data_IF_019431893003
#
_entry.id   IF_019431893003
#
_cell.length_a   1.000
_cell.length_b   1.000
_cell.length_c   1.000
_cell.angle_alpha   90.00
_cell.angle_beta   90.00
_cell.angle_gamma   90.00
#
_symmetry.space_group_name_H-M   'P 1'
#
loop_
_entity.id
_entity.type
_entity.pdbx_description
1 polymer ?
#
# COMPACT_ATOMS: atom_id res chain seq x y z
N UNK A 1 15.46 2.75 -2.65
CA UNK A 1 13.89 1.48 -2.89
C UNK A 1 14.52 0.62 -4.24
N UNK A 2 13.99 -0.40 -3.27
CA UNK A 2 13.94 -1.76 -3.84
C UNK A 2 12.88 -1.98 -5.32
N UNK A 3 13.37 -2.81 -5.77
CA UNK A 3 12.03 -3.39 -6.31
C UNK A 3 11.73 -5.12 -5.83
N UNK A 4 10.36 -4.71 -5.16
CA UNK A 4 10.23 -6.06 -4.03
C UNK A 4 8.92 -6.93 -5.52
N UNK A 5 8.62 -6.00 -6.81
CA UNK A 5 7.80 -6.89 -7.39
C UNK A 5 8.32 -6.50 -9.13
N UNK A 6 8.18 -7.30 -9.52
CA UNK A 6 8.53 -6.91 -10.89
C UNK A 6 7.46 -5.80 -11.58
N UNK A 7 8.11 -4.84 -12.56
CA UNK A 7 7.78 -3.64 -12.69
C UNK A 7 7.24 -2.10 -11.28
N UNK A 8 7.82 -2.81 -10.52
CA UNK A 8 7.23 -1.85 -9.14
C UNK A 8 8.30 -1.87 -8.58
N UNK A 9 8.05 -0.97 -7.40
CA UNK A 9 8.97 -0.43 -6.85
C UNK A 9 8.47 -0.77 -5.20
N UNK A 10 9.25 -1.25 -3.95
CA UNK A 10 8.83 -0.30 -2.85
C UNK A 10 10.16 -0.65 -1.86
N UNK A 11 9.54 0.21 -0.51
CA UNK A 11 10.22 0.09 0.27
C UNK A 11 9.91 -0.26 1.60
N UNK A 12 10.49 -1.21 2.23
CA UNK A 12 9.71 -2.28 3.65
C UNK A 12 10.48 -1.44 4.36
N UNK A 13 9.36 -0.82 5.08
CA UNK A 13 9.72 0.15 6.50
C UNK A 13 9.47 -0.86 7.85
N UNK A 14 8.91 -1.77 7.58
CA UNK A 14 8.93 -2.60 8.64
C UNK A 14 8.78 -4.18 8.14
N UNK A 15 9.59 -5.24 8.60
CA UNK A 15 9.49 -6.61 8.33
C UNK A 15 9.34 -7.46 9.26
N UNK A 16 8.51 -8.20 9.35
CA UNK A 16 8.21 -9.23 9.66
C UNK A 16 8.04 -10.77 9.28
N UNK A 17 9.08 -11.37 9.34
CA UNK A 17 9.73 -12.79 8.67
C UNK A 17 8.88 -13.98 9.74
N UNK A 18 8.20 -13.63 10.56
CA UNK A 18 7.19 -14.73 11.36
C UNK A 18 5.64 -14.29 11.65
N UNK A 19 5.97 -13.10 10.47
CA UNK A 19 4.09 -12.80 10.16
C UNK A 19 2.95 -13.48 9.27
N UNK A 20 2.23 -13.55 9.37
CA UNK A 20 1.26 -14.17 8.74
C UNK A 20 1.04 -13.86 7.35
N UNK A 21 1.26 -14.68 6.94
CA UNK A 21 0.68 -14.21 5.03
C UNK A 21 -0.77 -14.63 4.71
N UNK A 22 -1.22 -13.83 3.79
CA UNK A 22 -2.25 -14.62 3.28
C UNK A 22 -2.06 -15.71 2.59
N UNK A 23 -3.40 -16.61 3.00
CA UNK A 23 -3.03 -18.11 2.29
C UNK A 23 -2.15 -18.23 1.05
N UNK A 24 -1.58 -19.33 0.58
CA UNK A 24 -1.17 -19.76 -0.71
C UNK A 24 -1.82 -18.67 -1.90
N UNK A 25 -3.34 -19.02 -1.81
CA UNK A 25 -3.98 -18.64 -3.19
C UNK A 25 -4.37 -17.17 -2.28
N UNK A 26 -3.48 -16.54 -1.89
CA UNK A 26 -4.09 -15.01 -1.74
C UNK A 26 -4.62 -13.98 -2.13
N UNK A 27 -4.74 -14.40 -3.58
CA UNK A 27 -5.72 -13.81 -4.17
C UNK A 27 -7.40 -13.77 -3.82
N UNK A 28 -7.49 -14.49 -3.28
CA UNK A 28 -9.21 -14.63 -2.46
C UNK A 28 -9.18 -14.29 -0.75
N UNK A 29 -8.02 -13.64 -0.52
CA UNK A 29 -8.12 -13.57 0.74
C UNK A 29 -8.49 -12.13 1.17
N UNK A 30 -9.17 -12.08 2.19
CA UNK A 30 -9.05 -10.44 2.91
C UNK A 30 -8.52 -10.14 4.07
N UNK A 31 -7.96 -9.10 3.85
CA UNK A 31 -7.10 -8.29 4.66
C UNK A 31 -7.34 -7.05 5.31
N UNK A 32 -7.06 -6.97 6.77
CA UNK A 32 -7.45 -5.23 7.28
C UNK A 32 -6.22 -4.55 7.33
N UNK A 33 -6.46 -3.73 6.83
CA UNK A 33 -4.91 -2.16 6.55
C UNK A 33 -4.80 -1.08 7.10
N UNK A 34 -3.86 -0.50 7.16
CA UNK A 34 -3.72 1.27 7.18
C UNK A 34 -3.09 1.40 5.79
N UNK A 35 -3.66 2.41 5.34
CA UNK A 35 -2.72 2.99 4.16
C UNK A 35 -2.82 4.87 3.93
N UNK A 36 -2.14 5.09 3.30
CA UNK A 36 -2.15 6.75 2.99
C UNK A 36 -1.56 6.80 1.43
N UNK A 37 -2.07 7.10 0.86
CA UNK A 37 -2.24 7.12 -0.85
C UNK A 37 -1.80 9.20 -1.08
N UNK A 38 -0.65 8.81 -1.99
CA UNK A 38 0.00 10.42 -2.78
C UNK A 38 -0.61 9.97 -4.21
N UNK A 39 -0.38 10.88 -5.05
CA UNK A 39 0.27 11.33 -5.92
C UNK A 39 1.75 11.45 -5.97
N UNK A 40 2.62 11.56 -7.05
CA UNK A 40 4.28 12.01 -6.84
C UNK A 40 4.37 12.98 -6.58
N UNK A 41 3.65 14.19 -6.36
CA UNK A 41 3.64 15.60 -6.44
C UNK A 41 3.39 15.38 -4.70
N UNK A 42 2.57 14.41 -4.01
CA UNK A 42 2.75 14.73 -2.55
C UNK A 42 1.28 14.87 -2.07
N UNK A 43 0.58 15.00 -2.93
CA UNK A 43 -0.75 15.66 -2.55
C UNK A 43 -1.90 14.10 -2.02
N UNK A 44 -2.41 14.17 -0.88
CA UNK A 44 -2.78 12.63 -0.62
C UNK A 44 -4.24 12.63 -1.61
N UNK A 45 -4.47 11.89 -1.64
CA UNK A 45 -6.02 11.76 -2.34
C UNK A 45 -6.55 10.37 -1.86
N UNK A 46 -6.23 9.69 -0.81
CA UNK A 46 -7.06 8.87 0.10
C UNK A 46 -6.43 8.31 0.80
N UNK A 47 -6.59 7.46 2.18
CA UNK A 47 -5.99 6.87 3.50
C UNK A 47 -7.25 6.87 4.81
N UNK A 48 -6.66 6.41 5.45
CA UNK A 48 -7.13 6.25 6.70
C UNK A 48 -6.14 6.24 8.06
N UNK A 49 -5.64 6.65 7.71
CA UNK A 49 -4.21 7.07 8.37
C UNK A 49 -3.25 8.21 8.00
N UNK A 50 -2.38 8.74 9.06
CA UNK A 50 -1.03 9.79 8.26
C UNK A 50 -0.14 8.72 8.71
N UNK A 51 0.64 8.64 7.17
CA UNK A 51 1.58 8.15 6.85
C UNK A 51 2.84 9.01 5.93
N UNK A 52 3.72 8.70 5.21
CA UNK A 52 4.10 9.11 4.29
C UNK A 52 4.18 9.35 3.05
N UNK A 53 4.62 10.23 2.35
CA UNK A 53 4.25 10.49 0.77
C UNK A 53 5.39 10.08 0.16
N UNK A 54 5.05 10.03 -1.25
CA UNK A 54 6.25 10.08 -2.31
C UNK A 54 7.13 11.20 -1.75
N UNK A 55 7.26 12.08 -1.21
CA UNK A 55 7.83 13.20 -1.22
C UNK A 55 9.25 13.08 0.10
N UNK A 56 8.64 12.09 1.02
CA UNK A 56 9.90 11.80 1.98
C UNK A 56 10.57 10.51 1.56
N UNK A 57 12.07 11.51 1.69
CA UNK A 57 12.84 10.40 1.20
C UNK A 57 13.81 9.97 2.18
N UNK A 58 13.81 10.78 3.47
CA UNK A 58 14.67 10.08 4.86
C UNK A 58 13.66 10.06 5.60
N UNK A 59 12.81 8.70 5.97
CA UNK A 59 11.81 8.78 6.75
C UNK A 59 12.82 7.29 8.39
N UNK A 60 12.72 7.87 9.15
CA UNK A 60 13.50 7.00 10.16
C UNK A 60 12.74 5.82 10.48
N UNK A 61 13.36 4.78 10.35
CA UNK A 61 13.26 3.80 10.39
C UNK A 61 12.90 3.02 11.94
N UNK A 62 13.34 3.29 13.10
CA UNK A 62 13.34 3.78 14.45
C UNK A 62 12.50 4.64 14.95
N UNK A 63 11.86 5.46 14.03
CA UNK A 63 10.73 6.64 14.70
C UNK A 63 9.93 6.80 13.41
N UNK A 64 9.19 5.55 13.47
CA UNK A 64 8.05 5.88 11.91
C UNK A 64 6.78 6.21 12.75
N UNK A 65 5.88 7.34 12.17
CA UNK A 65 4.65 7.69 12.31
C UNK A 65 4.01 6.11 12.61
N UNK A 66 2.39 6.56 12.99
CA UNK A 66 2.46 5.39 13.74
C UNK A 66 0.57 5.58 13.42
N UNK A 67 -0.39 4.32 13.08
CA UNK A 67 -1.63 4.84 13.09
C UNK A 67 -2.19 4.92 15.13
N UNK A 68 -2.92 6.29 15.17
CA UNK A 68 -3.28 6.60 16.42
C UNK A 68 -4.69 5.55 16.85
N UNK A 69 -5.19 6.31 18.14
CA UNK A 69 -6.57 5.25 18.37
C UNK A 69 -7.32 5.98 17.58
N UNK A 70 -7.26 7.62 17.03
CA UNK A 70 -8.30 7.69 16.12
C UNK A 70 -8.15 6.99 14.82
N UNK A 71 -7.53 5.96 14.12
CA UNK A 71 -7.58 5.65 13.39
C UNK A 71 -7.94 4.34 13.11
N UNK A 72 -8.41 3.98 12.19
CA UNK A 72 -9.27 2.53 12.04
C UNK A 72 -9.03 2.38 10.53
N UNK A 73 -8.03 0.77 10.69
CA UNK A 73 -7.95 0.34 9.66
C UNK A 73 -8.94 -0.02 8.65
N UNK A 74 -8.86 -0.56 7.25
CA UNK A 74 -10.27 -0.99 6.38
C UNK A 74 -10.21 -2.24 6.35
N UNK A 75 -10.81 -2.80 5.41
CA UNK A 75 -10.93 -4.47 5.28
C UNK A 75 -10.55 -4.01 3.51
N UNK A 76 -9.88 -5.19 3.18
CA UNK A 76 -9.95 -5.35 1.69
C UNK A 76 -9.99 -6.44 1.17
N UNK A 77 -10.50 -7.32 0.33
CA UNK A 77 -10.48 -8.21 -0.86
C UNK A 77 -8.90 -7.82 -1.65
N UNK A 78 -8.10 -8.77 -1.58
CA UNK A 78 -7.12 -8.64 -2.45
C UNK A 78 -7.12 -8.61 -4.08
N UNK A 79 -8.24 -9.38 -3.96
CA UNK A 79 -8.66 -9.72 -5.89
C UNK A 79 -9.16 -8.40 -6.24
N UNK A 80 -9.87 -7.47 -5.39
CA UNK A 80 -10.37 -6.29 -5.52
C UNK A 80 -9.91 -4.88 -5.40
N UNK A 81 -8.75 -5.08 -5.31
CA UNK A 81 -7.90 -3.72 -4.93
C UNK A 81 -7.28 -3.30 -6.46
N UNK A 82 -6.55 -2.42 -6.63
CA UNK A 82 -5.76 -1.82 -7.98
C UNK A 82 -4.35 -3.16 -7.74
N UNK A 83 -3.96 -3.42 -8.88
CA UNK A 83 -3.11 -4.76 -9.40
C UNK A 83 -1.55 -4.42 -8.62
N UNK A 84 -1.14 -3.43 -8.28
CA UNK A 84 -0.08 -2.96 -7.54
C UNK A 84 -0.90 -3.42 -6.21
N UNK A 85 -1.80 -2.95 -5.55
CA UNK A 85 -1.68 -3.54 -4.21
C UNK A 85 -2.24 -5.64 -4.38
N UNK A 86 -2.53 -5.69 -5.29
CA UNK A 86 -3.20 -7.21 -5.21
C UNK A 86 -2.02 -7.82 -4.97
N UNK A 87 -0.53 -7.51 -6.07
CA UNK A 87 0.50 -8.08 -5.97
C UNK A 87 1.43 -7.85 -4.82
N UNK A 88 1.57 -6.22 -4.43
CA UNK A 88 1.80 -6.39 -2.85
C UNK A 88 1.75 -7.63 -1.62
N UNK A 89 0.10 -7.14 -1.34
CA UNK A 89 -0.50 -8.13 -0.52
C UNK A 89 -0.15 -9.64 -0.53
N UNK A 90 -0.16 -10.23 -1.89
CA UNK A 90 0.06 -11.62 -2.25
C UNK A 90 1.62 -12.03 -1.32
N UNK A 91 2.33 -10.84 -1.07
CA UNK A 91 3.99 -10.85 -1.09
C UNK A 91 4.08 -10.91 0.45
N UNK A 92 3.58 -9.65 1.59
CA UNK A 92 3.45 -8.93 2.32
C UNK A 92 2.74 -9.99 3.39
N UNK A 93 3.44 -9.76 5.06
CA UNK A 93 2.79 -10.61 5.78
C UNK A 93 2.47 -9.71 6.93
N UNK A 94 1.69 -10.29 7.84
CA UNK A 94 0.78 -9.51 8.88
C UNK A 94 1.76 -8.72 9.61
N UNK A 95 1.53 -7.56 9.96
CA UNK A 95 2.51 -6.70 10.78
C UNK A 95 3.79 -5.91 9.70
N UNK A 96 3.99 -6.50 8.56
CA UNK A 96 4.13 -5.58 7.44
C UNK A 96 4.27 -4.02 7.12
N UNK A 97 5.48 -3.38 6.90
CA UNK A 97 4.60 -1.97 6.38
C UNK A 97 5.61 -1.91 5.20
N UNK A 98 5.16 -1.41 3.75
CA UNK A 98 5.78 -1.17 2.65
C UNK A 98 5.33 0.17 2.21
N UNK A 99 6.40 1.06 1.97
CA UNK A 99 6.20 2.38 0.61
C UNK A 99 5.86 1.45 -0.69
N UNK A 100 5.14 1.58 -1.72
CA UNK A 100 4.94 0.95 -2.75
C UNK A 100 4.98 2.03 -3.69
N UNK A 101 5.87 1.96 -4.71
CA UNK A 101 5.57 3.01 -5.59
C UNK A 101 4.89 2.25 -7.24
N UNK A 102 3.54 2.67 -7.39
CA UNK A 102 3.34 1.96 -8.46
C UNK A 102 3.04 2.72 -9.70
N UNK A 103 3.22 2.00 -10.82
CA UNK A 103 3.02 2.65 -12.15
C UNK A 103 1.74 3.13 -12.37
N UNK A 104 1.13 3.41 -13.69
CA UNK A 104 -0.18 4.18 -13.81
C UNK A 104 -0.52 2.62 -14.11
N UNK A 105 -0.07 1.63 -14.60
CA UNK A 105 -0.47 0.21 -15.72
C UNK A 105 -1.15 -0.61 -14.38
N UNK A 106 -0.55 -0.52 -13.20
CA UNK A 106 -0.73 -1.19 -12.29
C UNK A 106 -1.97 -0.06 -11.28
N UNK A 107 -1.80 0.71 -11.31
CA UNK A 107 -2.67 1.75 -10.56
C UNK A 107 -4.55 2.02 -11.27
N UNK A 108 -4.59 2.74 -11.86
CA UNK A 108 -6.13 3.31 -12.42
C UNK A 108 -5.53 3.55 -13.92
N UNK A 109 -4.85 2.75 -14.71
CA UNK A 109 -4.41 2.88 -15.58
C UNK A 109 -4.44 4.41 -16.45
N UNK A 110 -5.22 3.84 -18.14
CA UNK A 110 -5.07 5.51 -18.85
C UNK A 110 -6.27 5.82 -18.35
N UNK A 111 -7.53 5.92 -18.00
CA UNK A 111 -8.60 6.37 -17.65
C UNK A 111 -8.75 7.26 -16.71
N UNK A 112 -8.23 6.99 -15.61
CA UNK A 112 -7.75 6.89 -14.13
C UNK A 112 -9.18 6.54 -13.06
N UNK A 113 -9.64 6.85 -12.14
CA UNK A 113 -10.49 6.92 -11.26
C UNK A 113 -12.10 7.21 -11.52
N UNK A 114 -12.66 6.87 -10.79
CA UNK A 114 -13.77 7.01 -11.32
C UNK A 114 -14.53 8.44 -10.83
N UNK A 115 -13.87 9.19 -10.03
CA UNK A 115 -14.65 10.63 -9.21
C UNK A 115 -13.76 11.19 -9.85
N UNK A 116 -12.71 10.69 -10.86
CA UNK A 116 -11.46 11.89 -11.33
C UNK A 116 -10.39 12.68 -10.32
N UNK A 117 -10.54 12.46 -9.22
CA UNK A 117 -9.34 12.78 -8.15
C UNK A 117 -8.11 11.98 -8.29
N UNK A 118 -7.88 11.06 -9.56
CA UNK A 118 -6.38 10.59 -10.17
C UNK A 118 -6.70 10.08 -11.56
N UNK A 119 -6.45 11.01 -12.16
CA UNK A 119 -6.34 11.49 -13.67
C UNK A 119 -5.85 10.21 -14.44
N UNK A 120 -6.18 9.81 -15.93
CA UNK A 120 -5.51 8.81 -16.33
C UNK A 120 -3.90 8.96 -16.57
N UNK A 121 -2.48 7.73 -16.52
CA UNK A 121 -1.65 7.79 -16.48
C UNK A 121 -0.90 8.02 -15.31
N UNK A 122 -1.29 8.16 -14.52
CA UNK A 122 -0.96 8.66 -13.14
C UNK A 122 -0.12 7.32 -11.96
N UNK A 123 1.10 7.40 -11.89
CA UNK A 123 1.45 6.80 -10.86
C UNK A 123 1.08 7.26 -9.64
N UNK A 124 1.12 6.52 -8.40
CA UNK A 124 1.00 6.47 -6.98
C UNK A 124 1.71 6.16 -6.02
N UNK A 125 1.77 6.52 -4.76
CA UNK A 125 2.53 5.85 -4.17
C UNK A 125 1.90 5.74 -2.78
N UNK A 126 2.07 4.53 -2.01
CA UNK A 126 1.34 3.99 -1.13
C UNK A 126 2.13 3.38 0.19
N UNK A 127 2.02 4.10 1.35
CA UNK A 127 2.35 3.97 2.79
C UNK A 127 1.23 2.90 3.00
N UNK A 128 1.87 1.63 3.30
CA UNK A 128 0.85 0.33 3.45
C UNK A 128 1.09 -0.46 4.51
N UNK A 129 0.21 -0.35 5.73
CA UNK A 129 0.70 -1.24 6.99
C UNK A 129 -0.57 -2.27 6.82
N UNK A 130 -0.08 -3.64 6.38
CA UNK A 130 -0.98 -4.98 6.72
C UNK A 130 -1.20 -5.56 8.02
N UNK A 131 -2.13 -4.92 8.52
CA UNK A 131 -2.51 -5.07 10.22
C UNK A 131 -2.49 -6.75 10.51
N UNK A 132 -3.31 -7.29 9.75
CA UNK A 132 -3.82 -8.81 10.15
C UNK A 132 -4.37 -8.86 8.66
N UNK A 133 -4.57 -11.20 8.56
CA UNK A 133 -5.51 -11.11 7.70
C UNK A 133 -6.37 -11.85 8.21
N UNK A 134 -7.45 -11.25 7.92
CA UNK A 134 -9.02 -11.40 8.26
C UNK A 134 -9.53 -12.73 7.80
N UNK A 135 -9.22 -13.81 6.52
CA UNK A 135 -9.24 -14.47 6.25
C UNK A 135 -8.93 -15.55 5.33
#
# INVERSE_FOLDING_TARGET
SEMCIRDRYCKKLVKNETGERPLYTGYHSTVSAFYYGTLIVGDQFDGNFDGYSALDTNIPLSSLKEPTAFDSPTTFAVASVIPGWTAALQLMRAGERWMLYIPWQSAYGSSGNNDGTIPGYTALTFDLLLERIVE
#
